data_IF_288141477333
#
_entry.id   IF_288141477333
#
_cell.length_a   1.000
_cell.length_b   1.000
_cell.length_c   1.000
_cell.angle_alpha   90.00
_cell.angle_beta   90.00
_cell.angle_gamma   90.00
#
_symmetry.space_group_name_H-M   'P 1'
#
loop_
_entity.id
_entity.type
_entity.pdbx_description
1 polymer ?
#
# COMPACT_ATOMS: atom_id res chain seq x y z
N UNK A 1 -12.42 -37.08 -60.55
CA UNK A 1 -12.20 -38.22 -60.26
C UNK A 1 -11.79 -37.84 -58.28
N UNK A 2 -12.14 -37.04 -57.53
CA UNK A 2 -12.40 -37.26 -56.58
C UNK A 2 -11.14 -38.06 -55.47
N UNK A 3 -10.65 -36.86 -54.48
CA UNK A 3 -10.90 -36.92 -53.13
C UNK A 3 -10.24 -35.56 -52.38
N UNK A 4 -11.15 -34.74 -52.11
CA UNK A 4 -11.13 -33.95 -51.03
C UNK A 4 -11.55 -34.19 -49.74
N UNK A 5 -10.93 -34.88 -48.91
CA UNK A 5 -10.82 -35.27 -47.09
C UNK A 5 -10.83 -34.44 -46.56
N UNK A 6 -11.76 -33.30 -46.44
CA UNK A 6 -11.60 -32.82 -45.03
C UNK A 6 -11.04 -32.78 -43.34
N UNK A 7 -10.30 -32.42 -43.31
CA UNK A 7 -9.67 -32.66 -42.01
C UNK A 7 -9.99 -31.40 -41.09
N UNK A 8 -10.85 -31.85 -40.67
CA UNK A 8 -11.80 -30.65 -39.13
C UNK A 8 -10.86 -30.67 -38.59
N UNK A 9 -10.15 -29.80 -37.67
CA UNK A 9 -9.19 -29.75 -37.08
C UNK A 9 -10.30 -29.39 -36.02
N UNK A 10 -10.78 -30.46 -34.91
CA UNK A 10 -11.33 -30.20 -33.15
C UNK A 10 -11.03 -28.94 -32.81
N UNK A 11 -10.65 -27.84 -32.72
CA UNK A 11 -10.48 -26.76 -31.88
C UNK A 11 -10.56 -27.43 -30.23
N UNK A 12 -10.16 -27.82 -29.69
CA UNK A 12 -10.56 -28.40 -28.07
C UNK A 12 -10.63 -27.00 -27.07
N UNK A 13 -11.69 -26.88 -26.78
CA UNK A 13 -12.14 -25.44 -26.37
C UNK A 13 -11.43 -26.04 -24.58
N UNK A 14 -10.12 -25.74 -24.01
CA UNK A 14 -9.43 -25.75 -22.63
C UNK A 14 -11.20 -25.02 -21.70
N UNK A 15 -10.94 -25.75 -20.96
CA UNK A 15 -12.44 -25.69 -19.92
C UNK A 15 -11.99 -23.93 -19.37
N UNK A 16 -12.98 -22.78 -19.68
CA UNK A 16 -12.66 -21.66 -18.96
C UNK A 16 -13.06 -21.43 -17.36
N UNK A 17 -12.10 -21.65 -16.80
CA UNK A 17 -11.91 -21.50 -15.31
C UNK A 17 -12.79 -20.34 -15.10
N UNK A 18 -14.17 -20.35 -14.32
CA UNK A 18 -14.58 -19.29 -14.44
C UNK A 18 -14.07 -18.15 -13.56
N UNK A 19 -14.05 -16.77 -13.75
CA UNK A 19 -13.59 -15.54 -12.95
C UNK A 19 -13.71 -15.30 -11.39
N UNK A 20 -14.98 -16.24 -11.26
CA UNK A 20 -15.85 -15.83 -9.83
C UNK A 20 -14.61 -16.98 -9.04
N UNK A 21 -14.03 -17.58 -9.48
CA UNK A 21 -12.99 -19.01 -8.58
C UNK A 21 -11.67 -18.31 -8.28
N UNK A 22 -11.08 -17.52 -9.11
CA UNK A 22 -9.76 -16.68 -8.81
C UNK A 22 -10.42 -15.65 -8.11
N UNK A 23 -11.44 -14.55 -7.83
CA UNK A 23 -11.36 -13.67 -7.38
C UNK A 23 -11.88 -14.28 -5.10
N UNK A 24 -12.99 -15.67 -5.90
CA UNK A 24 -12.51 -15.95 -4.37
C UNK A 24 -11.65 -16.75 -3.62
N UNK A 25 -10.58 -17.22 -4.35
CA UNK A 25 -9.33 -17.56 -3.94
C UNK A 25 -8.32 -16.20 -3.45
N UNK A 26 -8.34 -15.29 -4.29
CA UNK A 26 -7.93 -14.16 -3.61
C UNK A 26 -8.39 -13.26 -2.46
N UNK A 27 -9.70 -13.57 -2.58
CA UNK A 27 -10.42 -12.28 -1.27
C UNK A 27 -9.83 -13.87 0.11
N UNK A 28 -10.16 -15.08 -0.26
CA UNK A 28 -10.02 -16.07 0.36
C UNK A 28 -8.03 -16.30 1.40
N UNK A 29 -7.22 -15.70 0.20
CA UNK A 29 -5.73 -15.55 0.72
C UNK A 29 -5.47 -14.21 1.55
N UNK A 30 -6.08 -13.19 1.45
CA UNK A 30 -6.15 -11.90 2.19
C UNK A 30 -6.69 -12.42 3.57
N UNK A 31 -7.77 -12.77 3.48
CA UNK A 31 -8.44 -13.23 4.48
C UNK A 31 -7.88 -13.94 5.88
N UNK A 32 -6.97 -14.76 5.16
CA UNK A 32 -6.41 -15.84 5.67
C UNK A 32 -5.12 -15.76 6.79
N UNK A 33 -4.72 -14.30 5.79
CA UNK A 33 -3.44 -13.90 6.18
C UNK A 33 -4.29 -12.52 7.67
N UNK A 34 -5.29 -12.08 7.73
CA UNK A 34 -5.91 -11.46 9.09
C UNK A 34 -5.93 -12.60 9.99
N UNK A 35 -6.35 -13.96 10.19
CA UNK A 35 -6.83 -14.68 10.96
C UNK A 35 -4.95 -15.36 11.71
N UNK A 36 -4.47 -15.07 10.97
CA UNK A 36 -2.57 -15.38 12.00
C UNK A 36 -1.98 -14.70 12.59
N UNK A 37 -2.71 -13.60 12.67
CA UNK A 37 -2.57 -12.14 13.46
C UNK A 37 -3.16 -12.26 15.54
N UNK A 38 -4.27 -13.15 15.17
CA UNK A 38 -5.48 -13.15 15.82
C UNK A 38 -5.01 -14.13 17.08
N UNK A 39 -3.79 -14.86 17.53
CA UNK A 39 -3.44 -15.05 19.06
C UNK A 39 -3.81 -13.97 20.27
N UNK A 40 -4.56 -14.09 20.92
CA UNK A 40 -4.94 -13.64 21.67
C UNK A 40 -4.24 -13.59 22.78
N UNK A 41 -3.38 -13.12 23.58
CA UNK A 41 -2.95 -13.32 25.00
C UNK A 41 -4.24 -13.05 25.74
N UNK A 42 -3.87 -13.82 26.64
CA UNK A 42 -5.09 -13.36 28.03
C UNK A 42 -4.98 -11.64 28.64
N UNK A 43 -6.01 -11.27 27.99
CA UNK A 43 -6.17 -9.74 28.41
C UNK A 43 -7.60 -9.81 28.88
N UNK A 44 -6.76 -9.22 30.38
CA UNK A 44 -8.49 -8.53 31.18
C UNK A 44 -8.77 -7.98 31.13
N UNK A 45 -9.67 -6.84 30.21
CA UNK A 45 -10.25 -5.84 30.22
C UNK A 45 -11.06 -5.43 30.92
N UNK A 46 -10.96 -4.03 31.37
CA UNK A 46 -11.45 -3.13 32.14
C UNK A 46 -12.16 -2.09 31.63
N UNK A 47 -13.27 -1.52 32.08
CA UNK A 47 -14.42 -1.09 31.21
C UNK A 47 -13.92 0.09 30.16
N UNK A 48 -13.18 0.67 30.15
CA UNK A 48 -12.68 1.67 29.42
C UNK A 48 -12.27 1.64 28.03
N UNK A 49 -13.42 1.94 27.13
CA UNK A 49 -13.02 0.75 25.72
C UNK A 49 -12.02 1.80 24.81
N UNK A 50 -11.03 2.29 25.60
CA UNK A 50 -9.77 3.04 24.90
C UNK A 50 -8.78 2.87 25.77
N UNK A 51 -8.54 2.44 26.90
CA UNK A 51 -7.55 2.03 27.51
C UNK A 51 -7.10 0.32 27.73
N UNK A 52 -6.04 -0.04 27.41
CA UNK A 52 -5.67 -1.73 27.93
C UNK A 52 -4.75 -1.55 29.10
N UNK A 53 -5.30 -1.96 30.19
CA UNK A 53 -4.92 -2.21 31.21
C UNK A 53 -3.97 -4.14 31.33
N UNK A 54 -2.39 -3.65 31.55
CA UNK A 54 -1.95 -5.41 31.13
C UNK A 54 -1.21 -5.47 32.94
N UNK A 55 -1.97 -6.26 33.77
CA UNK A 55 -1.74 -6.37 34.72
C UNK A 55 -0.79 -8.00 34.54
N UNK A 56 0.11 -8.29 33.52
CA UNK A 56 0.62 -9.42 32.88
C UNK A 56 1.71 -9.76 33.70
N UNK A 57 2.94 -10.79 33.71
CA UNK A 57 3.79 -11.77 33.55
C UNK A 57 4.81 -11.48 32.64
N UNK A 58 6.38 -11.43 32.99
CA UNK A 58 6.84 -11.19 32.55
C UNK A 58 7.43 -12.00 30.74
N UNK A 59 6.65 -12.68 30.74
CA UNK A 59 6.83 -13.37 29.21
C UNK A 59 5.41 -12.96 28.25
N UNK A 60 4.63 -11.73 28.86
CA UNK A 60 3.32 -11.20 27.83
C UNK A 60 4.05 -10.47 26.72
N UNK A 61 4.14 -10.44 25.76
CA UNK A 61 3.90 -9.78 24.28
C UNK A 61 2.71 -9.14 23.75
N UNK A 62 2.76 -7.56 23.97
CA UNK A 62 1.80 -6.57 24.24
C UNK A 62 1.68 -5.62 22.67
N UNK A 63 0.77 -6.10 21.96
CA UNK A 63 0.60 -5.60 20.77
C UNK A 63 -0.81 -4.77 20.72
N UNK A 64 -0.99 -3.75 20.33
CA UNK A 64 -2.50 -2.51 20.70
C UNK A 64 -2.46 -1.85 19.43
N UNK A 65 -3.73 -1.78 18.64
CA UNK A 65 -3.70 -0.64 17.76
C UNK A 65 -5.47 0.17 18.33
N UNK A 66 -5.22 1.08 18.24
CA UNK A 66 -5.99 2.03 18.19
C UNK A 66 -6.16 2.67 19.85
N UNK A 67 -5.55 2.03 20.64
CA UNK A 67 -5.94 2.29 22.39
C UNK A 67 -4.46 2.59 22.71
N UNK A 68 -4.39 2.93 24.60
CA UNK A 68 -3.75 3.31 25.36
C UNK A 68 -3.65 1.94 26.16
N UNK A 69 -2.42 2.25 26.28
CA UNK A 69 -1.83 0.68 26.78
C UNK A 69 -0.97 1.12 28.44
N UNK A 70 -1.56 0.49 29.19
CA UNK A 70 -0.73 0.88 30.65
C UNK A 70 -0.39 -0.45 31.21
N UNK A 71 1.16 -0.26 31.62
CA UNK A 71 1.75 -1.73 32.13
C UNK A 71 2.22 -1.13 33.37
N UNK A 72 0.89 -2.38 34.49
CA UNK A 72 1.10 -1.95 35.68
C UNK A 72 2.40 -3.03 36.32
N UNK A 73 1.98 -4.02 36.08
CA UNK A 73 2.94 -5.09 36.92
C UNK A 73 3.97 -5.50 36.00
N UNK A 74 4.38 -6.19 34.78
CA UNK A 74 5.57 -6.75 34.10
C UNK A 74 4.88 -6.83 32.61
N UNK A 75 5.94 -6.66 31.39
CA UNK A 75 5.49 -7.04 30.12
C UNK A 75 6.51 -7.92 29.33
N UNK A 76 6.48 -8.46 28.44
CA UNK A 76 8.32 -8.71 27.64
C UNK A 76 8.64 -7.65 26.92
N UNK A 77 7.23 -7.37 26.13
CA UNK A 77 7.91 -6.11 25.30
C UNK A 77 6.17 -5.62 24.59
N UNK A 78 6.61 -4.31 24.54
CA UNK A 78 5.50 -3.86 24.31
C UNK A 78 5.20 -2.68 23.18
N UNK A 79 4.05 -2.85 21.84
CA UNK A 79 3.95 -2.39 20.89
C UNK A 79 2.66 -1.93 20.52
N UNK A 80 2.69 -0.56 20.46
CA UNK A 80 1.48 0.17 20.50
C UNK A 80 1.14 1.31 19.30
N UNK A 81 0.08 0.80 18.48
CA UNK A 81 -0.38 1.94 17.22
C UNK A 81 -1.23 2.77 17.54
N UNK A 82 -0.67 3.99 17.55
CA UNK A 82 -2.10 4.94 17.57
C UNK A 82 -2.39 5.03 19.06
N UNK A 83 -2.08 4.66 20.02
CA UNK A 83 -2.18 4.98 21.69
C UNK A 83 -1.29 5.43 21.90
N UNK A 84 -1.12 5.76 23.48
CA UNK A 84 0.12 5.98 24.45
C UNK A 84 0.60 4.73 24.89
N UNK A 85 1.42 5.01 25.49
CA UNK A 85 2.10 3.64 26.24
C UNK A 85 2.50 4.41 27.52
N UNK A 86 1.74 4.11 28.82
CA UNK A 86 2.12 4.25 30.45
C UNK A 86 2.89 3.08 31.23
N UNK A 87 3.98 3.15 31.62
CA UNK A 87 4.63 1.91 32.26
C UNK A 87 4.92 2.39 33.58
N UNK A 88 4.36 1.40 34.63
CA UNK A 88 4.40 1.76 35.78
C UNK A 88 4.78 0.86 36.28
N UNK A 89 5.44 -0.44 35.73
CA UNK A 89 6.27 -1.66 36.25
C UNK A 89 7.15 -2.24 35.09
N UNK A 90 8.10 -3.09 34.88
CA UNK A 90 8.78 -3.93 34.53
C UNK A 90 8.23 -3.89 32.78
N UNK A 91 9.58 -4.08 31.66
CA UNK A 91 9.39 -4.23 30.97
C UNK A 91 10.67 -5.07 30.65
N UNK A 92 11.21 -5.94 30.28
CA UNK A 92 12.04 -6.83 29.83
C UNK A 92 12.71 -6.56 28.42
N UNK A 93 12.13 -6.22 27.45
CA UNK A 93 12.53 -6.36 26.31
C UNK A 93 11.96 -5.02 25.19
N UNK A 94 11.72 -4.97 24.49
CA UNK A 94 11.81 -3.53 23.95
C UNK A 94 10.14 -2.93 24.06
N UNK A 95 9.84 -1.67 23.84
CA UNK A 95 8.85 -0.80 23.60
C UNK A 95 8.94 0.32 22.63
N UNK A 96 7.51 0.26 22.28
CA UNK A 96 7.68 0.76 20.74
C UNK A 96 6.04 1.27 20.88
N UNK A 97 5.75 2.78 20.21
CA UNK A 97 4.55 3.43 20.04
C UNK A 97 4.74 4.13 18.43
N UNK A 98 3.65 3.85 17.63
CA UNK A 98 3.32 4.58 16.20
C UNK A 98 2.75 6.25 16.76
N UNK A 99 2.42 6.76 16.50
CA UNK A 99 0.86 7.81 16.87
C UNK A 99 0.85 8.01 17.87
N UNK A 100 1.47 8.11 18.92
CA UNK A 100 1.69 8.34 20.54
C UNK A 100 2.86 8.43 20.88
N UNK A 101 2.75 8.55 22.38
CA UNK A 101 3.55 8.59 23.34
C UNK A 101 4.15 7.72 24.39
N UNK A 102 5.30 7.58 24.84
CA UNK A 102 5.76 6.44 25.83
C UNK A 102 6.00 7.35 27.27
N UNK A 103 5.43 7.12 28.06
CA UNK A 103 5.36 7.55 29.38
C UNK A 103 5.49 6.55 30.48
N UNK A 104 6.97 7.16 31.35
CA UNK A 104 7.91 5.94 32.01
C UNK A 104 7.98 6.84 33.07
N UNK A 105 6.67 5.79 34.26
CA UNK A 105 6.39 6.30 35.53
C UNK A 105 7.91 6.18 36.62
N UNK A 106 7.80 6.18 37.85
CA UNK A 106 8.79 6.53 38.69
C UNK A 106 8.90 4.90 39.03
N UNK A 107 9.71 4.30 39.53
CA UNK A 107 9.98 3.23 39.55
C UNK A 107 9.69 2.09 38.35
N UNK A 108 9.28 2.93 37.48
CA UNK A 108 9.20 1.75 36.14
C UNK A 108 10.95 1.62 35.09
N UNK A 109 10.76 0.20 35.08
CA UNK A 109 12.12 -0.45 34.28
C UNK A 109 12.16 -0.92 32.87
N UNK A 110 12.57 -0.20 31.74
CA UNK A 110 12.56 -0.69 30.34
C UNK A 110 13.88 -1.71 30.67
N UNK A 111 13.81 -2.53 30.17
CA UNK A 111 14.91 -3.44 29.81
C UNK A 111 15.84 -3.02 28.08
N UNK A 112 15.34 -3.11 27.29
CA UNK A 112 15.10 -2.74 25.80
C UNK A 112 15.41 -1.88 24.91
N UNK A 113 14.94 -1.51 23.64
CA UNK A 113 15.25 -0.40 23.33
C UNK A 113 13.59 0.56 23.51
N UNK A 114 13.86 1.72 23.16
CA UNK A 114 12.30 2.43 22.99
C UNK A 114 12.28 3.38 21.27
N UNK A 115 11.20 2.79 21.34
CA UNK A 115 11.11 3.78 19.96
C UNK A 115 9.86 4.11 19.55
N UNK A 116 10.07 5.35 19.03
CA UNK A 116 8.85 6.57 19.20
C UNK A 116 8.36 7.10 18.03
N UNK A 117 7.85 6.84 17.08
CA UNK A 117 7.31 7.01 15.97
C UNK A 117 6.26 7.92 16.08
N UNK A 118 6.55 9.35 15.74
CA UNK A 118 5.02 10.77 15.46
C UNK A 118 4.77 10.35 17.27
N UNK A 119 5.64 10.58 18.06
CA UNK A 119 5.28 11.40 19.95
C UNK A 119 6.62 11.60 20.15
N UNK A 120 6.00 11.22 21.31
CA UNK A 120 7.29 11.65 22.76
C UNK A 120 7.59 10.76 23.43
N UNK A 121 8.96 10.70 24.40
CA UNK A 121 9.67 9.57 25.16
C UNK A 121 9.09 10.70 26.52
N UNK A 122 8.64 10.38 27.30
CA UNK A 122 8.38 11.29 28.62
C UNK A 122 8.63 10.43 29.89
N UNK A 123 9.95 10.36 30.10
CA UNK A 123 10.28 9.80 31.66
C UNK A 123 9.90 10.72 32.62
N UNK A 124 9.11 10.69 33.81
CA UNK A 124 9.14 11.03 34.61
C UNK A 124 10.47 11.40 36.11
N UNK A 125 11.19 11.15 35.12
CA UNK A 125 12.36 11.25 36.39
C UNK A 125 13.72 11.54 35.61
N UNK A 126 14.31 12.47 36.05
CA UNK A 126 15.69 12.45 34.96
C UNK A 126 16.43 11.68 35.17
N UNK A 127 16.80 10.35 35.81
CA UNK A 127 17.25 9.41 35.33
C UNK A 127 16.76 8.36 35.47
N UNK A 128 16.07 7.77 34.31
CA UNK A 128 15.06 6.84 34.31
C UNK A 128 15.38 5.08 33.98
N UNK A 129 14.92 4.25 35.12
CA UNK A 129 15.26 2.95 35.16
C UNK A 129 15.35 2.40 33.66
N UNK A 130 16.69 2.05 33.34
CA UNK A 130 17.02 1.67 31.61
C UNK A 130 18.57 0.76 31.72
N UNK A 131 18.32 -0.18 30.72
CA UNK A 131 19.46 -0.84 30.45
C UNK A 131 20.60 0.05 29.70
N UNK A 132 21.78 0.37 30.02
CA UNK A 132 22.72 1.75 29.31
C UNK A 132 22.67 1.18 27.90
N UNK A 133 22.75 0.06 27.64
CA UNK A 133 23.26 -0.43 26.98
C UNK A 133 22.29 -0.10 25.04
N UNK A 134 20.82 -0.04 25.38
CA UNK A 134 19.62 -0.08 25.06
C UNK A 134 19.96 1.56 24.51
N UNK A 135 19.19 1.95 23.02
CA UNK A 135 18.65 2.95 22.20
C UNK A 135 17.47 3.39 22.77
N UNK A 136 17.33 4.62 22.22
CA UNK A 136 16.43 5.64 22.27
C UNK A 136 15.97 6.03 21.01
N UNK A 137 15.18 5.72 20.06
CA UNK A 137 14.99 6.16 18.69
C UNK A 137 13.65 7.23 18.69
N UNK A 138 13.28 8.34 18.67
CA UNK A 138 12.85 9.39 18.54
C UNK A 138 11.95 10.64 17.33
N UNK A 139 11.13 9.62 16.90
CA UNK A 139 10.83 10.63 15.46
C UNK A 139 9.61 11.35 15.85
N UNK A 140 9.49 12.71 16.05
CA UNK A 140 8.54 13.01 16.46
C UNK A 140 6.98 14.21 15.31
N UNK A 141 7.76 13.70 14.34
CA UNK A 141 6.74 13.66 13.15
C UNK A 141 5.61 13.35 12.76
N UNK A 142 4.41 13.58 12.22
CA UNK A 142 3.16 13.14 11.76
C UNK A 142 2.53 12.34 12.99
N UNK A 143 2.32 12.88 14.31
CA UNK A 143 1.73 12.34 15.66
C UNK A 143 0.12 12.32 15.08
N UNK A 144 -0.29 13.24 14.87
CA UNK A 144 -2.16 13.67 14.97
C UNK A 144 -2.51 12.49 13.68
N UNK A 145 -1.75 12.48 12.81
CA UNK A 145 -1.76 11.80 11.72
C UNK A 145 -1.89 10.25 11.65
N UNK A 146 -1.07 9.83 12.28
CA UNK A 146 -0.49 8.41 12.67
C UNK A 146 -1.54 7.76 13.54
N UNK A 147 -2.02 8.85 14.72
CA UNK A 147 -2.93 8.36 15.80
C UNK A 147 -4.03 8.52 15.28
N UNK A 148 -4.67 9.49 14.13
CA UNK A 148 -5.90 9.01 13.81
C UNK A 148 -6.21 8.22 12.64
N UNK A 149 -4.83 8.18 11.61
CA UNK A 149 -4.84 6.78 10.98
C UNK A 149 -5.30 5.30 11.55
N UNK A 150 -4.94 5.28 13.28
CA UNK A 150 -4.64 3.84 13.93
C UNK A 150 -6.22 3.80 14.45
N UNK A 151 -6.99 5.11 15.05
CA UNK A 151 -7.75 5.11 15.86
C UNK A 151 -9.05 4.88 14.89
N UNK A 152 -8.93 5.24 14.07
CA UNK A 152 -10.19 5.28 12.52
C UNK A 152 -9.58 5.25 11.59
N UNK A 153 -9.13 3.85 10.92
CA UNK A 153 -8.21 3.41 9.78
C UNK A 153 -9.58 3.66 8.86
N UNK A 154 -11.32 3.45 8.99
CA UNK A 154 -11.89 3.98 7.90
C UNK A 154 -11.94 5.65 7.22
N UNK A 155 -11.76 6.27 8.05
CA UNK A 155 -11.98 7.79 7.68
C UNK A 155 -10.42 7.72 6.58
N UNK A 156 -9.60 6.56 5.75
CA UNK A 156 -8.88 6.64 5.16
C UNK A 156 -9.65 7.01 3.72
N UNK A 157 -11.29 5.72 3.73
CA UNK A 157 -11.76 5.74 2.82
C UNK A 157 -12.99 6.93 2.28
N UNK A 158 -12.69 7.59 3.47
CA UNK A 158 -14.01 9.02 3.51
C UNK A 158 -13.55 10.16 3.72
N UNK A 159 -12.26 10.80 2.83
CA UNK A 159 -11.06 12.09 3.16
C UNK A 159 -12.56 13.35 3.22
N UNK A 160 -12.80 14.33 4.49
CA UNK A 160 -12.97 15.39 4.57
C UNK A 160 -12.83 16.24 3.94
N UNK A 161 -13.88 16.68 2.88
CA UNK A 161 -13.63 17.38 2.28
C UNK A 161 -13.22 19.20 2.72
N UNK A 162 -12.10 19.69 3.15
CA UNK A 162 -11.75 20.73 3.95
C UNK A 162 -10.77 21.59 2.53
N UNK A 163 -10.30 22.67 2.97
CA UNK A 163 -9.85 24.14 1.77
C UNK A 163 -8.00 22.87 1.74
N UNK A 164 -7.70 22.13 2.78
CA UNK A 164 -6.10 21.78 2.74
C UNK A 164 -6.48 20.66 1.71
N UNK A 165 -7.62 19.93 1.68
CA UNK A 165 -7.52 18.32 0.95
C UNK A 165 -7.94 19.03 -0.71
N UNK A 166 -8.19 20.58 -1.11
CA UNK A 166 -8.40 20.89 -2.13
C UNK A 166 -7.19 21.59 -2.72
N UNK A 167 -6.94 22.41 -1.97
CA UNK A 167 -5.35 22.31 -2.41
C UNK A 167 -4.37 21.65 -2.22
N UNK A 168 -4.39 20.09 -1.85
CA UNK A 168 -3.74 19.13 -2.18
C UNK A 168 -4.01 18.50 -3.28
N UNK A 169 -5.50 18.51 -3.99
CA UNK A 169 -5.60 18.02 -4.92
C UNK A 169 -5.15 19.21 -6.40
N UNK A 170 -5.18 20.30 -6.11
CA UNK A 170 -4.57 21.07 -7.14
C UNK A 170 -3.35 20.90 -7.29
N UNK A 171 -2.59 20.87 -6.31
CA UNK A 171 -1.14 20.32 -6.51
C UNK A 171 -0.80 18.89 -7.01
N UNK A 172 -1.74 18.05 -6.51
CA UNK A 172 -1.67 16.85 -7.59
C UNK A 172 -1.82 16.96 -8.83
N UNK A 173 -2.70 17.93 -9.58
CA UNK A 173 -3.46 17.91 -10.58
C UNK A 173 -1.73 18.64 -11.24
N UNK A 174 -1.60 19.74 -10.67
CA UNK A 174 -0.26 20.11 -10.88
C UNK A 174 1.24 19.04 -11.65
N UNK A 175 1.98 18.17 -10.22
CA UNK A 175 2.46 17.45 -10.23
C UNK A 175 2.47 16.38 -11.34
N UNK A 176 0.82 16.26 -11.43
CA UNK A 176 0.77 14.98 -12.27
C UNK A 176 0.74 15.38 -13.92
N UNK A 177 0.46 16.19 -13.93
CA UNK A 177 0.47 16.96 -15.21
C UNK A 177 1.87 17.20 -15.89
N UNK A 178 2.80 17.83 -15.01
CA UNK A 178 3.98 18.23 -15.16
C UNK A 178 4.52 16.58 -15.35
N UNK A 179 4.53 15.67 -14.75
CA UNK A 179 5.22 14.56 -14.58
C UNK A 179 4.27 13.47 -15.93
N UNK A 180 3.21 13.51 -16.21
CA UNK A 180 2.75 12.95 -18.07
C UNK A 180 3.67 13.67 -18.99
N UNK A 181 3.38 15.10 -19.06
CA UNK A 181 3.81 15.65 -19.90
C UNK A 181 5.86 15.85 -20.06
N UNK A 182 6.25 15.92 -19.14
CA UNK A 182 7.56 15.31 -19.37
C UNK A 182 7.66 13.76 -19.76
N UNK A 183 7.16 12.97 -19.21
CA UNK A 183 6.92 11.65 -19.73
C UNK A 183 6.80 11.24 -21.25
N UNK A 184 6.00 11.91 -21.68
CA UNK A 184 5.37 12.02 -22.70
C UNK A 184 6.51 12.83 -23.78
N UNK A 185 7.08 13.75 -23.89
CA UNK A 185 8.08 14.35 -24.07
C UNK A 185 9.35 13.85 -24.41
N UNK A 186 9.83 13.47 -23.36
CA UNK A 186 11.43 12.28 -23.80
C UNK A 186 10.63 10.90 -23.77
N UNK A 187 9.91 10.60 -23.85
CA UNK A 187 9.72 9.02 -24.04
C UNK A 187 8.34 8.94 -24.60
N UNK A 188 8.28 9.63 -26.19
CA UNK A 188 6.69 9.84 -26.63
C UNK A 188 6.59 8.09 -27.33
N UNK A 189 7.33 7.37 -27.59
CA UNK A 189 6.91 5.97 -28.39
C UNK A 189 6.97 5.00 -27.04
N UNK A 190 7.51 5.26 -26.01
CA UNK A 190 7.17 4.50 -24.81
C UNK A 190 5.49 4.55 -24.34
N UNK A 191 5.40 5.60 -24.21
CA UNK A 191 3.77 5.91 -24.00
C UNK A 191 2.91 5.62 -25.01
N UNK A 192 2.99 6.25 -26.20
CA UNK A 192 1.87 5.61 -27.19
C UNK A 192 1.77 4.31 -27.26
N UNK A 193 3.18 3.14 -27.33
CA UNK A 193 2.80 2.03 -27.07
C UNK A 193 2.35 1.20 -26.01
N UNK A 194 2.38 1.99 -24.87
CA UNK A 194 1.73 1.66 -23.66
C UNK A 194 -0.18 1.91 -23.84
N UNK A 195 0.02 3.06 -24.22
CA UNK A 195 -1.33 4.06 -24.21
C UNK A 195 -2.38 2.63 -25.67
N UNK A 196 -1.65 2.29 -27.04
CA UNK A 196 -2.44 1.43 -27.71
C UNK A 196 -2.27 0.22 -27.34
N UNK A 197 -1.80 -0.48 -26.75
CA UNK A 197 -1.90 -1.88 -25.84
C UNK A 197 -2.60 -1.75 -24.91
N UNK A 198 -2.84 -0.75 -23.90
CA UNK A 198 -4.06 -0.68 -22.79
C UNK A 198 -5.59 -0.80 -23.93
N UNK A 199 -5.20 -0.41 -24.96
CA UNK A 199 -7.04 -0.12 -25.90
C UNK A 199 -7.26 -1.34 -26.28
N UNK A 200 -6.08 -1.83 -26.83
CA UNK A 200 -6.32 -3.19 -27.08
C UNK A 200 -6.52 -4.73 -26.42
N UNK A 201 -5.94 -4.31 -25.23
CA UNK A 201 -6.21 -5.36 -24.30
C UNK A 201 -6.15 -5.78 -22.65
N UNK A 202 -6.92 -4.77 -22.26
CA UNK A 202 -7.21 -3.98 -20.97
C UNK A 202 -7.29 -5.16 -20.17
N UNK A 203 -8.07 -6.10 -20.10
CA UNK A 203 -8.04 -7.63 -19.59
C UNK A 203 -6.97 -8.43 -19.34
N UNK A 204 -6.53 -8.13 -20.51
CA UNK A 204 -5.54 -9.08 -20.14
C UNK A 204 -4.22 -8.41 -18.91
N UNK A 205 -3.65 -6.78 -19.44
CA UNK A 205 -3.21 -6.19 -18.75
C UNK A 205 -3.36 -5.91 -17.60
N UNK A 206 -4.89 -6.39 -16.73
CA UNK A 206 -5.06 -6.51 -15.43
C UNK A 206 -4.77 -7.87 -14.78
N UNK A 207 -5.11 -8.91 -15.65
CA UNK A 207 -4.79 -10.01 -15.21
C UNK A 207 -3.78 -10.09 -15.08
N UNK A 208 -2.62 -9.73 -15.93
CA UNK A 208 -1.10 -10.22 -15.96
C UNK A 208 -0.55 -9.22 -14.59
N UNK A 209 -0.81 -7.87 -14.52
CA UNK A 209 -0.64 -7.19 -13.23
C UNK A 209 -1.48 -7.53 -11.83
N UNK A 210 -2.39 -8.36 -12.10
CA UNK A 210 -2.44 -8.52 -10.57
C UNK A 210 -2.03 -9.92 -10.25
N UNK A 211 -1.75 -10.99 -11.19
CA UNK A 211 -0.92 -12.07 -11.45
C UNK A 211 0.77 -11.58 -10.77
N UNK A 212 1.19 -10.78 -11.71
CA UNK A 212 2.52 -9.60 -11.25
C UNK A 212 2.29 -9.43 -9.77
N UNK A 213 1.96 -8.68 -9.21
CA UNK A 213 1.94 -8.21 -8.12
C UNK A 213 2.38 -9.27 -6.93
N UNK A 214 0.89 -10.45 -7.09
CA UNK A 214 0.96 -11.35 -6.58
C UNK A 214 2.43 -12.26 -6.24
N UNK A 215 2.66 -12.54 -7.37
CA UNK A 215 4.42 -13.15 -7.66
C UNK A 215 5.08 -12.07 -7.22
N UNK A 216 5.31 -11.11 -7.06
CA UNK A 216 6.23 -9.83 -6.50
C UNK A 216 6.05 -10.01 -4.80
N UNK A 217 5.00 -10.01 -4.44
CA UNK A 217 4.83 -10.20 -3.24
C UNK A 217 5.15 -11.40 -2.62
N UNK A 218 4.28 -12.95 -3.33
CA UNK A 218 5.26 -13.68 -2.29
C UNK A 218 7.08 -14.08 -2.64
N UNK A 219 7.40 -12.97 -3.76
CA UNK A 219 8.60 -13.56 -3.84
C UNK A 219 9.40 -12.39 -2.95
N UNK A 220 9.23 -11.39 -2.43
CA UNK A 220 9.65 -10.77 -1.34
C UNK A 220 9.28 -11.97 0.13
N UNK A 221 7.99 -12.04 -0.07
CA UNK A 221 8.38 -13.23 1.64
C UNK A 221 8.99 -14.50 1.62
N UNK A 222 9.28 -14.91 0.85
CA UNK A 222 10.11 -15.85 0.41
C UNK A 222 11.41 -15.25 0.62
N UNK A 223 11.74 -14.36 0.19
CA UNK A 223 13.10 -13.78 0.16
C UNK A 223 13.32 -13.34 1.66
N UNK A 224 12.38 -12.93 2.33
CA UNK A 224 12.39 -12.51 4.12
C UNK A 224 12.66 -13.90 4.65
N UNK A 225 11.88 -15.52 4.41
CA UNK A 225 12.14 -16.38 4.93
C UNK A 225 13.46 -17.04 4.72
N UNK A 226 13.78 -17.04 3.86
CA UNK A 226 14.99 -17.92 3.28
C UNK A 226 16.46 -17.43 3.22
N UNK A 227 16.27 -15.79 2.96
CA UNK A 227 17.78 -15.29 2.56
C UNK A 227 18.03 -14.66 4.08
N UNK A 228 19.72 -14.21 4.08
CA UNK A 228 19.97 -13.09 5.14
C UNK A 228 19.10 -11.89 4.89
N UNK A 229 19.17 -11.20 6.66
CA UNK A 229 17.98 -9.90 6.52
C UNK A 229 19.06 -8.92 5.72
N UNK A 230 20.11 -9.27 5.82
CA UNK A 230 20.74 -7.69 4.72
C UNK A 230 20.36 -8.09 2.99
N UNK A 231 20.49 -9.31 2.73
CA UNK A 231 20.32 -9.72 1.72
C UNK A 231 18.83 -9.61 0.99
N UNK A 232 17.79 -10.10 2.02
CA UNK A 232 16.22 -9.43 1.98
C UNK A 232 16.42 -8.53 1.69
N UNK A 233 16.71 -7.76 2.26
CA UNK A 233 16.31 -5.94 2.57
C UNK A 233 16.50 -5.28 1.30
N UNK A 234 17.50 -5.40 0.49
CA UNK A 234 17.78 -5.26 -0.50
C UNK A 234 16.97 -5.35 -1.37
N UNK A 235 16.83 -6.74 -2.11
CA UNK A 235 16.23 -7.29 -2.61
C UNK A 235 14.77 -6.72 -2.37
N UNK A 236 14.30 -6.24 -1.11
CA UNK A 236 13.11 -5.92 -1.16
C UNK A 236 12.82 -4.26 -1.16
N UNK A 237 14.03 -3.59 -1.47
CA UNK A 237 14.23 -2.05 -1.62
C UNK A 237 14.12 -1.91 -3.25
N UNK A 238 14.98 -2.81 -3.50
CA UNK A 238 14.92 -2.95 -5.35
C UNK A 238 13.63 -3.19 -5.60
N UNK A 239 12.79 -3.99 -5.61
CA UNK A 239 11.66 -4.08 -5.77
C UNK A 239 10.77 -3.61 -5.51
N UNK A 240 10.45 -2.62 -4.40
CA UNK A 240 9.93 -1.37 -4.20
C UNK A 240 9.83 -0.32 -5.19
N UNK A 241 11.10 -0.08 -5.43
CA UNK A 241 11.67 0.24 -6.33
C UNK A 241 11.11 0.65 -7.82
N UNK A 242 11.13 -0.69 -8.11
CA UNK A 242 10.91 -1.10 -9.51
C UNK A 242 9.33 -0.97 -9.47
N UNK A 243 8.73 -1.52 -8.47
CA UNK A 243 6.80 -0.98 -8.44
C UNK A 243 6.43 0.33 -8.47
N UNK A 244 7.36 0.92 -7.79
CA UNK A 244 7.33 2.69 -8.06
C UNK A 244 7.45 2.87 -9.24
N UNK A 245 8.41 2.69 -10.06
CA UNK A 245 8.88 3.26 -11.33
C UNK A 245 7.41 3.03 -12.02
N UNK A 246 7.37 1.35 -11.88
CA UNK A 246 5.77 0.81 -12.55
C UNK A 246 4.52 1.35 -12.88
N UNK A 247 4.40 2.22 -11.12
CA UNK A 247 3.33 2.99 -11.17
C UNK A 247 3.17 4.09 -11.58
N UNK A 248 4.47 4.80 -11.68
CA UNK A 248 4.66 6.01 -12.09
C UNK A 248 4.26 6.07 -13.87
N UNK A 249 4.87 4.94 -14.67
CA UNK A 249 4.87 4.85 -15.96
C UNK A 249 3.71 4.40 -16.10
N UNK A 250 2.67 3.49 -15.40
CA UNK A 250 1.52 2.91 -15.96
C UNK A 250 0.53 3.89 -15.62
N UNK A 251 0.41 4.91 -14.40
CA UNK A 251 -0.62 6.01 -14.55
C UNK A 251 -0.41 7.28 -15.32
N UNK A 252 0.97 7.19 -15.96
CA UNK A 252 0.87 8.35 -17.13
C UNK A 252 0.45 7.78 -18.02
N UNK A 253 0.26 6.84 -18.38
CA UNK A 253 -0.29 5.68 -19.89
C UNK A 253 -1.44 5.76 -19.87
N UNK A 254 -2.18 5.48 -18.54
CA UNK A 254 -3.55 5.68 -18.33
C UNK A 254 -4.13 6.80 -18.11
N UNK A 255 -3.72 8.24 -17.80
CA UNK A 255 -4.00 9.40 -17.80
C UNK A 255 -3.82 9.92 -19.12
N UNK A 256 -2.79 9.63 -20.27
CA UNK A 256 -3.02 10.02 -21.62
C UNK A 256 -4.40 8.84 -22.25
N UNK A 257 -4.54 8.33 -21.92
CA UNK A 257 -5.44 6.92 -22.54
C UNK A 257 -6.76 7.58 -22.37
N UNK A 258 -7.03 7.57 -21.19
CA UNK A 258 -8.11 8.27 -20.86
C UNK A 258 -8.71 9.61 -21.05
N UNK A 259 -7.40 10.40 -21.43
CA UNK A 259 -7.44 11.64 -21.67
C UNK A 259 -8.05 12.13 -23.55
N UNK A 260 -7.13 11.14 -24.16
CA UNK A 260 -7.17 11.44 -25.72
C UNK A 260 -9.03 10.22 -25.58
N UNK A 261 -9.76 9.80 -24.94
CA UNK A 261 -11.11 9.49 -25.12
C UNK A 261 -12.01 10.33 -24.63
N UNK A 262 -11.65 11.52 -23.48
CA UNK A 262 -12.28 12.63 -23.29
C UNK A 262 -12.54 13.19 -24.12
N UNK A 263 -11.16 13.53 -24.57
CA UNK A 263 -11.12 14.60 -25.87
C UNK A 263 -12.17 13.69 -27.04
N UNK A 264 -12.35 12.56 -27.35
CA UNK A 264 -13.06 12.39 -28.53
C UNK A 264 -14.27 12.50 -28.21
N UNK A 265 -14.73 12.33 -26.88
CA UNK A 265 -16.23 12.85 -26.53
C UNK A 265 -16.57 14.23 -26.10
N UNK A 266 -15.89 14.82 -25.95
CA UNK A 266 -16.47 16.54 -25.46
C UNK A 266 -15.65 17.13 -25.93
N UNK A 267 -14.90 17.02 -26.81
CA UNK A 267 -14.03 18.08 -27.83
C UNK A 267 -14.20 18.06 -28.81
N UNK A 268 -14.45 19.10 -30.37
CA UNK A 268 -14.58 19.20 -31.46
C UNK A 268 -13.06 18.72 -31.70
N UNK A 269 -12.87 17.73 -33.31
CA UNK A 269 -11.75 17.70 -33.31
C UNK A 269 -10.18 18.69 -34.12
N UNK A 270 -10.91 19.78 -34.18
CA UNK A 270 -10.08 21.16 -34.48
C UNK A 270 -9.08 21.44 -32.50
N UNK A 271 -9.43 20.87 -32.00
CA UNK A 271 -9.08 21.48 -30.69
C UNK A 271 -8.46 20.19 -30.03
N UNK A 272 -8.34 19.31 -30.33
CA UNK A 272 -7.34 18.04 -30.21
C UNK A 272 -6.10 18.34 -30.68
N UNK A 273 -5.34 18.40 -29.10
CA UNK A 273 -3.51 18.34 -29.04
C UNK A 273 -3.49 17.47 -27.64
N UNK A 274 -2.02 17.00 -27.80
CA UNK A 274 -1.64 16.15 -26.58
C UNK A 274 -1.80 16.66 -25.15
N UNK A 275 -1.22 17.88 -25.21
CA UNK A 275 -1.57 18.93 -23.59
C UNK A 275 -2.45 18.69 -23.37
N UNK A 276 -3.85 19.10 -23.84
CA UNK A 276 -5.36 19.18 -23.46
C UNK A 276 -5.77 17.42 -23.18
N UNK A 277 -5.43 16.70 -23.99
CA UNK A 277 -5.26 14.84 -23.52
C UNK A 277 -4.94 14.96 -22.13
N UNK A 278 -3.92 14.99 -22.12
CA UNK A 278 -2.85 15.02 -20.38
C UNK A 278 -3.57 15.77 -19.39
N UNK A 279 -3.81 16.89 -19.72
CA UNK A 279 -4.86 18.11 -18.70
C UNK A 279 -6.02 16.97 -18.50
N UNK A 280 -6.85 16.57 -19.06
CA UNK A 280 -7.99 15.76 -18.80
C UNK A 280 -7.97 14.48 -18.38
N UNK A 281 -6.98 14.18 -18.65
CA UNK A 281 -6.81 12.80 -18.20
C UNK A 281 -6.22 12.68 -16.73
N UNK A 282 -5.41 13.91 -16.48
CA UNK A 282 -5.41 13.80 -15.06
C UNK A 282 -6.07 14.41 -14.15
N UNK A 283 -7.01 15.59 -14.92
CA UNK A 283 -8.21 15.90 -14.03
C UNK A 283 -8.92 14.55 -13.24
N UNK A 284 -9.41 14.04 -14.86
CA UNK A 284 -10.27 12.96 -14.33
C UNK A 284 -10.10 11.85 -13.80
N UNK A 285 -8.63 11.39 -13.52
CA UNK A 285 -8.45 10.69 -12.65
C UNK A 285 -7.95 11.13 -11.26
N UNK A 286 -7.64 12.54 -10.97
CA UNK A 286 -7.68 13.17 -9.83
C UNK A 286 -8.99 13.36 -9.19
N UNK A 287 -10.00 13.66 -10.12
CA UNK A 287 -11.86 13.21 -9.60
C UNK A 287 -12.18 12.03 -9.07
N UNK A 288 -11.64 10.79 -9.83
CA UNK A 288 -11.88 9.56 -9.52
C UNK A 288 -11.30 9.22 -8.17
N UNK A 289 -9.91 9.50 -8.24
CA UNK A 289 -9.39 9.40 -6.65
C UNK A 289 -9.60 10.38 -5.81
N UNK A 290 -10.73 11.22 -5.98
CA UNK A 290 -11.33 12.07 -4.85
C UNK A 290 -12.56 11.57 -3.86
N UNK A 291 -12.98 10.70 -4.79
CA UNK A 291 -14.45 10.13 -4.53
C UNK A 291 -14.09 8.91 -3.24
N UNK A 292 -15.00 9.66 -1.93
CA UNK A 292 -15.16 8.29 -1.25
C UNK A 292 -15.38 6.91 -1.34
N UNK A 293 -14.38 6.38 -0.89
CA UNK A 293 -14.35 4.54 -1.31
C UNK A 293 -13.75 4.25 -2.53
N UNK A 294 -14.20 4.84 -3.65
CA UNK A 294 -14.03 4.67 -5.18
C UNK A 294 -12.46 4.99 -5.79
N UNK A 295 -11.74 5.56 -4.95
CA UNK A 295 -10.26 5.85 -4.83
C UNK A 295 -9.37 5.31 -4.45
N UNK A 296 -9.99 4.07 -3.69
CA UNK A 296 -9.43 2.63 -3.19
C UNK A 296 -9.30 1.90 -4.38
N UNK A 297 -10.63 1.61 -5.17
CA UNK A 297 -10.59 0.58 -6.11
C UNK A 297 -10.01 1.23 -7.71
N UNK A 298 -10.20 2.46 -7.56
CA UNK A 298 -9.11 3.18 -8.97
C UNK A 298 -7.65 3.22 -8.47
N UNK A 299 -6.98 3.10 -7.09
CA UNK A 299 -5.50 3.24 -6.86
C UNK A 299 -5.33 1.36 -7.31
N UNK A 300 -6.08 0.19 -6.81
CA UNK A 300 -6.19 -0.94 -7.31
C UNK A 300 -5.76 -0.99 -8.61
N UNK A 301 -6.66 -0.35 -9.43
CA UNK A 301 -6.85 -0.44 -10.66
C UNK A 301 -5.46 -0.30 -11.43
N UNK A 302 -5.17 1.17 -11.02
CA UNK A 302 -4.20 1.87 -11.52
C UNK A 302 -2.42 1.13 -11.13
N UNK A 303 -2.73 -0.10 -9.58
CA UNK A 303 -1.47 -0.49 -9.56
C UNK A 303 -1.82 -1.80 -10.68
N UNK A 304 -2.81 -2.35 -10.64
CA UNK A 304 -2.71 -3.79 -11.33
C UNK A 304 -2.32 -3.42 -13.30
N UNK A 305 -3.01 -2.27 -13.78
CA UNK A 305 -2.59 -1.69 -14.92
C UNK A 305 -0.88 -1.27 -15.00
N UNK A 306 -0.52 -0.90 -14.25
CA UNK A 306 0.58 0.08 -14.06
C UNK A 306 1.78 -1.86 -14.27
N UNK A 307 1.37 -2.51 -13.28
CA UNK A 307 3.11 -3.63 -13.48
C UNK A 307 2.52 -4.32 -14.80
N UNK A 308 0.93 -4.85 -14.75
CA UNK A 308 0.70 -5.57 -16.81
C UNK A 308 1.02 -4.69 -17.81
N UNK A 309 1.06 -3.03 -17.76
CA UNK A 309 1.61 -2.60 -18.59
C UNK A 309 3.58 -2.57 -18.91
N UNK A 310 4.42 -2.92 -18.17
CA UNK A 310 5.40 -2.85 -17.69
C UNK A 310 5.46 -4.59 -18.11
N UNK A 311 5.06 -5.46 -17.86
CA UNK A 311 5.49 -7.03 -18.01
C UNK A 311 4.65 -7.11 -19.36
N UNK A 312 4.09 -7.16 -20.39
CA UNK A 312 3.15 -6.71 -20.79
C UNK A 312 4.26 -6.14 -22.88
N UNK A 313 4.67 -4.88 -22.19
CA UNK A 313 5.77 -4.35 -22.52
C UNK A 313 6.92 -5.02 -23.42
N UNK A 314 7.24 -5.53 -22.66
CA UNK A 314 8.43 -6.73 -23.12
C UNK A 314 8.18 -7.81 -24.02
N UNK A 315 7.07 -8.02 -24.24
CA UNK A 315 6.72 -9.16 -25.09
C UNK A 315 6.90 -8.72 -26.64
N UNK A 316 7.92 -8.75 -27.30
CA UNK A 316 7.92 -9.28 -28.57
C UNK A 316 6.77 -10.23 -29.53
N UNK A 317 5.26 -9.56 -29.37
CA UNK A 317 4.95 -10.15 -29.87
C UNK A 317 4.71 -9.83 -31.84
N UNK A 318 4.76 -10.98 -32.77
CA UNK A 318 5.01 -10.58 -34.13
C UNK A 318 3.94 -10.28 -34.02
N UNK A 319 3.64 -8.85 -34.24
CA UNK A 319 2.48 -8.32 -35.41
C UNK A 319 3.17 -7.79 -36.52
N UNK A 320 4.48 -8.34 -36.96
CA UNK A 320 5.27 -8.49 -38.17
C UNK A 320 4.66 -9.75 -39.30
N UNK A 321 3.82 -9.80 -39.59
CA UNK A 321 2.95 -10.84 -40.64
C UNK A 321 1.74 -10.36 -41.22
N UNK A 322 1.49 -9.11 -41.82
CA UNK A 322 0.90 -8.96 -42.84
C UNK A 322 0.89 -7.86 -43.97
#
# INVERSE_FOLDING_TARGET
MSYLSSTINRITFAPQIPLWQFIGGAIAILLFQFVILAQTPNITTTDDQQTLIIDGNTDTKVYSFGKNVVVKQAAKEVFVFGGNVTIEGKIEGDVGTIGGSIIQKEGAFIGGDVIVLGGTYQPEVQKPLRNAEKETVIIGIFEEELRNFAQNPTAIFSPTLTWGFLAQRILSILFWFLLSFAFTTISPGAVSRAVARFQLSTLKIVAVGISGFLLTTIGIMLSVAFLPGYLSGIISLMTLLLLFLAYFFGRVALQVSSGKLLQKYFLPENKHSETTAILLGVVAWTIILSVPYLWTFALLLLFSVSIGLVFTARTKNGWQKV
#
